data_IF_927929789171
#
_entry.id   IF_927929789171
#
_cell.length_a   1.000
_cell.length_b   1.000
_cell.length_c   1.000
_cell.angle_alpha   90.00
_cell.angle_beta   90.00
_cell.angle_gamma   90.00
#
_symmetry.space_group_name_H-M   'P 1'
#
loop_
_entity.id
_entity.type
_entity.pdbx_description
1 polymer ?
#
# COMPACT_ATOMS: atom_id res chain seq x y z
N UNK A 1 -5.32 -4.65 -20.58
CA UNK A 1 -4.29 -5.00 -19.95
C UNK A 1 -3.89 -3.35 -20.47
N UNK A 2 -3.79 -2.59 -19.65
CA UNK A 2 -3.00 -1.03 -19.81
C UNK A 2 -1.60 -1.18 -19.57
N UNK A 3 -0.88 -0.75 -20.71
CA UNK A 3 0.67 -0.45 -20.90
C UNK A 3 1.16 0.19 -19.71
N UNK A 4 2.29 -0.96 -19.02
CA UNK A 4 3.10 -0.27 -17.90
C UNK A 4 3.91 0.74 -18.70
N UNK A 5 3.69 2.24 -18.69
CA UNK A 5 4.27 3.13 -19.06
C UNK A 5 5.62 3.19 -18.06
N UNK A 6 6.75 2.77 -18.45
CA UNK A 6 7.85 3.14 -17.40
C UNK A 6 8.60 4.37 -17.53
N UNK A 7 8.72 5.04 -16.90
CA UNK A 7 9.40 6.99 -17.04
C UNK A 7 10.45 6.44 -16.00
N UNK A 8 11.68 7.33 -16.43
CA UNK A 8 12.94 6.92 -15.92
C UNK A 8 13.46 8.60 -15.98
N UNK A 9 13.77 9.18 -14.74
CA UNK A 9 14.13 10.65 -14.15
C UNK A 9 15.50 10.09 -13.79
N UNK A 10 16.40 10.80 -13.62
CA UNK A 10 17.59 11.44 -13.36
C UNK A 10 17.45 12.45 -12.10
N UNK A 11 17.41 12.73 -10.96
CA UNK A 11 17.70 13.59 -9.70
C UNK A 11 18.74 13.73 -8.87
N UNK A 12 19.10 14.36 -8.83
CA UNK A 12 19.97 15.03 -7.76
C UNK A 12 19.86 15.14 -6.07
N UNK A 13 20.35 15.25 -5.20
CA UNK A 13 20.43 15.22 -4.23
C UNK A 13 20.71 16.27 -3.87
N UNK A 14 19.90 17.09 -3.26
CA UNK A 14 20.31 18.55 -2.76
C UNK A 14 21.55 18.93 -1.72
N UNK A 15 21.82 19.81 -1.42
CA UNK A 15 22.98 20.06 -0.10
C UNK A 15 22.58 19.72 1.30
N UNK A 16 21.06 20.03 1.09
CA UNK A 16 20.15 19.39 2.49
C UNK A 16 19.46 18.07 2.48
N UNK A 17 20.11 17.49 1.67
CA UNK A 17 19.48 15.69 1.83
C UNK A 17 18.34 15.21 1.03
N UNK A 18 17.86 16.47 0.08
CA UNK A 18 16.42 16.16 -0.35
C UNK A 18 16.56 16.04 -2.14
N UNK A 19 15.37 15.35 -2.40
CA UNK A 19 15.51 14.59 -3.59
C UNK A 19 13.93 15.41 -3.98
N UNK A 20 13.92 16.43 -5.59
CA UNK A 20 12.64 16.75 -5.83
C UNK A 20 11.54 15.65 -7.15
N UNK A 21 10.96 15.47 -6.16
CA UNK A 21 9.47 14.79 -7.51
C UNK A 21 9.46 15.78 -8.37
N UNK A 22 9.66 15.42 -9.78
CA UNK A 22 8.99 16.02 -11.17
C UNK A 22 8.16 16.53 -11.16
N UNK A 23 7.48 17.44 -11.55
CA UNK A 23 5.84 17.45 -12.01
C UNK A 23 5.49 16.84 -12.45
N UNK A 24 5.72 16.24 -13.53
CA UNK A 24 4.53 15.03 -14.44
C UNK A 24 4.84 13.29 -13.33
N UNK A 25 5.80 13.01 -12.29
CA UNK A 25 5.92 11.98 -11.72
C UNK A 25 4.30 12.54 -10.82
N UNK A 26 4.31 13.62 -9.68
CA UNK A 26 3.63 14.40 -9.05
C UNK A 26 1.98 13.91 -9.80
N UNK A 27 1.99 14.46 -11.14
CA UNK A 27 0.42 14.29 -11.45
C UNK A 27 0.35 13.28 -11.69
N UNK A 28 0.92 12.57 -12.61
CA UNK A 28 0.88 10.44 -12.74
C UNK A 28 0.58 9.97 -11.51
N UNK A 29 1.07 10.47 -10.17
CA UNK A 29 0.63 9.66 -8.92
C UNK A 29 -0.14 10.04 -8.23
N UNK A 30 -0.89 11.49 -8.61
CA UNK A 30 -2.16 11.78 -8.05
C UNK A 30 -1.47 12.45 -6.46
N UNK A 31 -0.48 13.59 -6.70
CA UNK A 31 0.41 13.54 -5.23
C UNK A 31 0.39 15.41 -5.04
N UNK A 32 -0.69 15.47 -4.15
CA UNK A 32 -0.57 16.93 -3.86
C UNK A 32 0.37 17.96 -2.85
N UNK A 33 0.21 18.73 -2.64
CA UNK A 33 0.60 19.59 -0.95
C UNK A 33 0.21 19.43 0.31
N UNK A 34 0.68 18.20 0.68
CA UNK A 34 0.07 17.80 1.85
C UNK A 34 0.22 16.52 1.96
N UNK A 35 -0.12 15.95 0.83
CA UNK A 35 -0.16 14.37 1.04
C UNK A 35 1.23 14.02 1.83
N UNK A 36 0.39 12.72 2.46
CA UNK A 36 1.43 11.65 3.42
C UNK A 36 1.90 10.44 2.11
N UNK A 37 3.49 10.37 1.93
CA UNK A 37 4.11 9.53 0.87
C UNK A 37 4.79 7.94 2.02
N UNK A 38 4.67 7.31 1.60
CA UNK A 38 5.46 6.34 2.14
C UNK A 38 6.52 5.58 1.31
N UNK A 39 7.68 5.81 2.26
CA UNK A 39 9.27 5.16 1.74
C UNK A 39 9.89 3.77 2.04
N UNK A 40 9.42 3.20 1.31
CA UNK A 40 10.02 1.64 1.31
C UNK A 40 11.59 1.36 0.73
N UNK A 41 12.25 0.90 1.67
CA UNK A 41 13.94 0.81 1.26
C UNK A 41 14.11 -0.59 1.28
N UNK A 42 14.12 -1.31 0.20
CA UNK A 42 14.04 -2.69 0.06
C UNK A 42 15.62 -2.75 -1.20
N UNK A 43 16.43 -3.91 -0.76
CA UNK A 43 17.28 -4.19 -2.00
C UNK A 43 18.27 -3.11 -3.11
N UNK A 44 18.79 -2.30 -1.98
CA UNK A 44 18.96 -1.03 -2.35
C UNK A 44 17.87 -0.17 -2.96
N UNK A 45 17.06 -0.28 -3.51
CA UNK A 45 16.18 0.87 -4.01
C UNK A 45 15.63 1.35 -2.93
N UNK A 46 14.72 2.93 -3.30
CA UNK A 46 14.41 3.29 -2.56
C UNK A 46 12.66 3.24 -3.49
N UNK A 47 11.84 2.92 -2.70
CA UNK A 47 9.99 3.01 -3.41
C UNK A 47 9.54 4.12 -2.86
N UNK A 48 9.02 5.26 -3.54
CA UNK A 48 7.65 6.05 -2.88
C UNK A 48 6.27 5.28 -3.45
N UNK A 49 5.67 5.54 -2.73
CA UNK A 49 4.53 5.57 -2.62
C UNK A 49 3.15 6.16 -2.56
N UNK A 50 2.30 6.43 -2.86
CA UNK A 50 0.88 7.02 -1.94
C UNK A 50 0.76 5.92 -1.52
N UNK A 51 -0.51 6.84 -0.21
CA UNK A 51 -1.52 6.14 0.54
C UNK A 51 -2.03 4.45 -0.21
N UNK A 52 -2.69 4.95 -1.14
CA UNK A 52 -3.65 4.35 -1.85
C UNK A 52 -2.58 3.03 -2.59
N UNK A 53 -1.84 3.65 -3.10
CA UNK A 53 -1.09 2.46 -3.79
C UNK A 53 0.04 1.02 -2.92
N UNK A 54 0.22 1.94 -1.70
CA UNK A 54 0.53 1.26 -0.37
C UNK A 54 -0.05 0.16 0.11
N UNK A 55 -1.29 0.53 0.26
CA UNK A 55 -2.69 -0.14 0.47
C UNK A 55 -2.70 -1.52 -0.29
N UNK A 56 -3.00 -0.82 -1.78
CA UNK A 56 -3.29 -2.25 -2.74
C UNK A 56 -1.85 -2.97 -2.79
N UNK A 57 -0.36 -2.54 -2.57
CA UNK A 57 0.34 -3.76 -2.63
C UNK A 57 0.51 -4.64 -1.59
N UNK A 58 -0.02 -4.28 -0.33
CA UNK A 58 -0.19 -5.16 1.01
C UNK A 58 -1.13 -5.89 0.41
N UNK A 59 -2.54 -5.27 0.35
CA UNK A 59 -3.54 -6.26 -0.48
C UNK A 59 -3.00 -7.37 -1.54
N UNK A 60 -2.43 -6.95 -2.52
CA UNK A 60 -1.97 -8.03 -3.74
C UNK A 60 -1.14 -8.85 -2.77
N UNK A 61 0.06 -8.37 -2.10
CA UNK A 61 0.52 -9.20 -1.38
C UNK A 61 0.67 -10.58 -0.58
N UNK A 62 -0.71 -10.22 0.35
CA UNK A 62 -1.32 -11.10 1.23
C UNK A 62 -2.81 -11.65 0.55
N UNK A 63 -3.02 -11.14 -0.80
CA UNK A 63 -3.97 -11.68 -1.84
C UNK A 63 -3.57 -13.29 -1.82
N UNK A 64 -2.21 -13.57 -2.29
CA UNK A 64 -1.30 -14.32 -2.15
C UNK A 64 -1.80 -15.73 -1.45
N UNK A 65 -1.86 -15.46 -0.31
CA UNK A 65 -2.40 -16.35 0.73
C UNK A 65 -4.02 -17.08 1.17
N UNK A 66 -4.77 -16.17 0.85
CA UNK A 66 -6.11 -16.32 1.08
C UNK A 66 -7.19 -17.33 -0.03
N UNK A 67 -7.72 -18.01 0.23
CA UNK A 67 -8.30 -18.70 -0.64
C UNK A 67 -9.63 -17.74 -1.22
N UNK A 68 -9.56 -18.14 -2.73
CA UNK A 68 -10.86 -17.08 -3.46
C UNK A 68 -11.99 -17.56 -2.85
N UNK A 69 -13.19 -16.13 -2.62
CA UNK A 69 -14.30 -16.33 -2.74
C UNK A 69 -14.46 -16.67 -0.99
N UNK A 70 -13.41 -16.83 0.07
CA UNK A 70 -13.42 -17.20 1.28
C UNK A 70 -12.97 -15.91 2.05
N UNK A 71 -13.90 -15.25 2.87
CA UNK A 71 -13.15 -14.14 3.92
C UNK A 71 -12.96 -14.48 5.61
N UNK A 72 -11.23 -14.87 5.47
CA UNK A 72 -10.65 -15.09 6.67
C UNK A 72 -11.08 -14.33 7.70
N UNK A 73 -11.64 -12.81 7.66
CA UNK A 73 -12.01 -11.87 8.75
C UNK A 73 -13.62 -11.89 8.75
N UNK A 74 -14.22 -12.34 7.74
CA UNK A 74 -15.80 -12.68 8.26
C UNK A 74 -15.92 -13.80 8.98
N UNK A 75 -15.25 -15.35 8.86
CA UNK A 75 -14.79 -16.48 9.72
C UNK A 75 -14.99 -16.12 11.01
N UNK A 76 -13.57 -15.15 10.92
CA UNK A 76 -13.16 -14.52 12.47
C UNK A 76 -14.16 -14.01 12.88
N UNK A 77 -14.99 -13.13 12.47
CA UNK A 77 -16.05 -12.41 13.37
C UNK A 77 -17.21 -13.33 13.80
N UNK A 78 -17.69 -13.93 12.97
CA UNK A 78 -18.58 -14.78 12.88
C UNK A 78 -18.20 -16.22 14.32
N UNK A 79 -16.79 -16.38 14.31
CA UNK A 79 -16.53 -17.42 15.35
C UNK A 79 -16.57 -17.05 16.82
N UNK A 80 -16.16 -15.31 16.78
CA UNK A 80 -15.74 -14.63 17.99
C UNK A 80 -17.40 -13.83 18.43
N UNK A 81 -18.14 -13.70 17.39
CA UNK A 81 -19.71 -13.44 18.02
C UNK A 81 -20.52 -15.29 18.74
N UNK A 82 -19.80 -16.37 18.36
CA UNK A 82 -20.60 -17.64 18.92
C UNK A 82 -20.34 -17.39 20.32
N UNK A 83 -18.76 -17.29 19.94
CA UNK A 83 -18.00 -17.43 21.33
C UNK A 83 -18.32 -16.77 22.69
N UNK A 84 -19.04 -15.31 22.29
CA UNK A 84 -19.45 -14.10 23.02
C UNK A 84 -21.06 -15.11 23.73
N UNK A 85 -21.90 -15.28 22.50
CA UNK A 85 -22.64 -15.85 22.92
C UNK A 85 -22.86 -16.80 23.99
N UNK A 86 -22.04 -17.95 23.83
CA UNK A 86 -21.69 -19.00 24.26
C UNK A 86 -21.34 -18.79 25.85
N UNK A 87 -20.54 -17.86 25.90
CA UNK A 87 -19.44 -17.16 27.29
C UNK A 87 -20.83 -16.37 28.08
N UNK A 88 -22.13 -15.83 27.09
CA UNK A 88 -22.91 -14.90 28.05
C UNK A 88 -24.29 -15.80 28.02
N UNK A 89 -24.36 -17.36 28.20
CA UNK A 89 -25.33 -18.54 28.56
C UNK A 89 -24.49 -19.13 29.44
N UNK A 90 -23.62 -19.10 29.94
CA UNK A 90 -23.19 -19.92 31.11
C UNK A 90 -22.88 -18.58 32.00
#
# INVERSE_FOLDING_TARGET
MSATTTQVTHVTLDRHGRVVIPAEFRRELGIDEGDRLTLVLEDGALTILTKRAAVRRVQETVARYGTPGRSLAEELIAERRAEAERESRE
#
